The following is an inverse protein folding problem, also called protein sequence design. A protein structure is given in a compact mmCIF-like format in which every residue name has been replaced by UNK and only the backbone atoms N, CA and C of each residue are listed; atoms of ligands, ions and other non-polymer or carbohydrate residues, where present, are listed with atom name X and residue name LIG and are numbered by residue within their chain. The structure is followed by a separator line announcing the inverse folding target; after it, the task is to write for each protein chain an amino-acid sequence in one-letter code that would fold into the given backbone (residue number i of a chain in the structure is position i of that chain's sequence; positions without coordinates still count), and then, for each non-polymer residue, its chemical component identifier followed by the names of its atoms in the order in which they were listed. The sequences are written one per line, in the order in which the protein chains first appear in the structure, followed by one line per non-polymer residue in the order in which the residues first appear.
data_IF_078009892007
#
_entry.id   IF_078009892007
#
_cell.length_a   1.000
_cell.length_b   1.000
_cell.length_c   1.000
_cell.angle_alpha   90.00
_cell.angle_beta   90.00
_cell.angle_gamma   90.00
#
_symmetry.space_group_name_H-M   'P 1'
#
loop_
_entity.id
_entity.type
_entity.pdbx_description
1 polymer ?
#
# COMPACT_ATOMS: atom_id res chain seq x y z
N UNK A 1 -30.74 6.75 15.02
CA UNK A 1 -30.00 7.76 14.25
C UNK A 1 -28.24 7.65 14.11
N UNK A 2 -27.25 6.53 14.32
CA UNK A 2 -25.93 6.18 14.20
C UNK A 2 -25.74 6.18 12.58
N UNK A 3 -26.77 4.66 11.93
CA UNK A 3 -26.69 4.48 10.86
C UNK A 3 -27.22 5.39 9.63
N UNK A 4 -28.08 6.04 9.73
CA UNK A 4 -28.32 6.92 8.71
C UNK A 4 -27.16 8.28 8.44
N UNK A 5 -26.84 8.26 9.80
CA UNK A 5 -26.02 9.48 10.08
C UNK A 5 -24.40 9.09 9.21
N UNK A 6 -23.65 7.92 9.53
CA UNK A 6 -22.85 7.52 8.75
C UNK A 6 -23.09 7.37 7.28
N UNK A 7 -24.32 6.31 6.86
CA UNK A 7 -24.41 6.56 4.90
C UNK A 7 -24.80 7.52 4.70
N UNK A 8 -24.84 9.14 5.36
CA UNK A 8 -25.33 10.21 4.61
C UNK A 8 -23.44 10.80 4.63
N UNK A 9 -22.76 10.31 5.72
CA UNK A 9 -20.92 10.56 5.66
C UNK A 9 -20.14 9.73 4.34
N UNK A 10 -21.27 8.55 4.14
CA UNK A 10 -20.15 7.52 3.52
C UNK A 10 -20.70 8.17 1.89
N UNK A 11 -21.75 9.04 1.75
CA UNK A 11 -22.48 9.74 0.42
C UNK A 11 -21.79 10.88 -0.19
N UNK A 12 -21.43 12.00 1.50
CA UNK A 12 -20.71 12.73 0.92
C UNK A 12 -19.41 12.30 0.47
N UNK A 13 -18.78 11.35 1.00
CA UNK A 13 -17.35 10.99 0.58
C UNK A 13 -17.67 10.25 -1.30
N UNK A 14 -18.43 9.71 -1.45
CA UNK A 14 -18.61 9.43 -2.85
C UNK A 14 -18.96 10.25 -3.70
N UNK A 15 -19.62 11.01 -2.64
CA UNK A 15 -19.63 13.19 -4.30
C UNK A 15 -18.55 14.12 -3.89
N UNK A 16 -17.25 13.67 -3.14
CA UNK A 16 -16.55 14.32 -3.24
C UNK A 16 -16.09 15.62 -2.26
N UNK A 17 -17.09 15.49 -1.47
CA UNK A 17 -18.11 16.77 -0.46
C UNK A 17 -16.94 16.61 0.61
N UNK A 18 -16.79 15.35 1.16
CA UNK A 18 -15.71 14.85 2.51
C UNK A 18 -14.57 13.59 1.90
N UNK A 19 -13.50 14.34 2.35
CA UNK A 19 -12.21 13.28 2.00
C UNK A 19 -12.12 11.78 2.80
N UNK A 20 -11.81 11.33 2.45
CA UNK A 20 -11.53 9.61 3.55
C UNK A 20 -11.40 10.13 4.39
N UNK A 21 -10.08 10.71 4.75
CA UNK A 21 -9.10 11.01 5.85
C UNK A 21 -9.94 11.70 6.91
N UNK A 22 -11.00 12.34 6.59
CA UNK A 22 -11.96 13.75 7.03
C UNK A 22 -12.83 12.29 8.32
N UNK A 23 -13.62 11.74 6.92
CA UNK A 23 -14.29 10.47 7.43
C UNK A 23 -14.04 9.67 8.23
N UNK A 24 -12.40 9.15 8.28
CA UNK A 24 -12.14 8.35 9.01
C UNK A 24 -11.81 9.07 10.41
N UNK A 25 -11.78 10.17 10.87
CA UNK A 25 -11.37 11.53 11.74
C UNK A 25 -12.78 11.63 12.48
N UNK A 26 -13.82 11.87 11.71
CA UNK A 26 -15.56 11.79 12.15
C UNK A 26 -15.83 10.45 12.68
N UNK A 27 -15.27 9.00 12.08
CA UNK A 27 -15.90 7.99 12.50
C UNK A 27 -15.35 7.94 14.07
N UNK A 28 -13.75 8.21 14.07
CA UNK A 28 -12.98 7.65 15.41
C UNK A 28 -13.60 8.63 16.72
N UNK A 29 -14.15 9.82 16.37
CA UNK A 29 -14.96 10.50 16.71
C UNK A 29 -16.24 10.29 17.73
N UNK A 30 -16.94 9.39 17.09
CA UNK A 30 -17.79 8.26 17.02
C UNK A 30 -17.78 7.11 17.88
N UNK A 31 -16.05 6.59 18.48
CA UNK A 31 -15.34 5.61 19.20
C UNK A 31 -15.53 4.54 17.74
N UNK A 32 -15.48 4.54 16.35
CA UNK A 32 -15.32 3.95 15.29
C UNK A 32 -13.95 4.12 15.28
N UNK A 33 -12.91 2.37 15.51
CA UNK A 33 -11.86 2.43 14.74
C UNK A 33 -11.18 2.54 13.26
N UNK A 34 -10.18 3.13 13.16
CA UNK A 34 -9.76 3.78 11.39
C UNK A 34 -10.02 2.24 10.88
N UNK A 35 -9.35 0.92 11.12
CA UNK A 35 -9.69 -0.21 10.42
C UNK A 35 -11.18 -0.37 9.73
N UNK A 36 -11.83 -0.20 11.12
CA UNK A 36 -13.98 -0.15 10.87
C UNK A 36 -14.52 0.92 10.23
N UNK A 37 -13.63 2.02 10.14
CA UNK A 37 -14.37 3.04 9.28
C UNK A 37 -13.65 2.95 7.39
N UNK A 38 -12.25 2.32 7.20
CA UNK A 38 -12.12 2.01 6.27
C UNK A 38 -13.32 0.65 5.24
N UNK A 39 -12.77 -0.15 6.14
CA UNK A 39 -13.90 -1.11 5.92
C UNK A 39 -15.64 -0.93 5.75
N UNK A 40 -15.81 -0.10 6.39
CA UNK A 40 -17.26 0.31 6.00
C UNK A 40 -17.18 1.57 4.43
N UNK A 41 -16.46 2.36 4.13
CA UNK A 41 -16.14 2.97 3.11
C UNK A 41 -16.25 1.80 1.72
N UNK A 42 -14.75 0.53 1.93
CA UNK A 42 -15.14 -0.72 0.95
C UNK A 42 -16.16 -1.20 1.06
N UNK A 43 -17.00 -1.66 1.85
CA UNK A 43 -18.16 -2.00 1.20
C UNK A 43 -19.35 -1.30 0.97
N UNK A 44 -19.11 0.25 0.58
CA UNK A 44 -20.23 0.96 0.52
C UNK A 44 -19.79 1.24 -1.25
N UNK A 45 -18.85 0.52 -1.85
CA UNK A 45 -18.36 0.68 -3.42
C UNK A 45 -17.61 2.16 -3.53
N UNK A 46 -16.99 2.77 -2.37
CA UNK A 46 -16.32 4.10 -2.00
C UNK A 46 -14.87 3.83 -2.78
N UNK A 47 -14.51 3.64 -4.23
CA UNK A 47 -14.12 3.58 -5.10
C UNK A 47 -12.73 3.66 -4.35
N UNK A 48 -11.80 2.61 -4.09
CA UNK A 48 -10.18 3.34 -3.98
C UNK A 48 -9.82 3.80 -5.42
N UNK A 49 -10.01 5.62 -4.69
CA UNK A 49 -9.21 5.78 -6.32
C UNK A 49 -8.33 5.45 -6.90
N UNK A 50 -8.47 5.75 -7.88
CA UNK A 50 -6.52 5.35 -8.59
C UNK A 50 -6.38 6.36 -8.77
N UNK A 51 -5.87 7.18 -7.22
CA UNK A 51 -5.09 8.52 -7.24
C UNK A 51 -3.79 8.37 -7.54
N UNK A 52 -3.36 9.20 -9.01
CA UNK A 52 -1.88 9.19 -9.43
C UNK A 52 -1.36 10.12 -8.42
N UNK A 53 -0.54 10.16 -8.19
CA UNK A 53 0.52 10.82 -7.46
C UNK A 53 0.52 12.35 -8.11
N UNK A 54 -0.38 13.04 -7.81
CA UNK A 54 -0.31 14.28 -8.63
C UNK A 54 0.62 15.57 -7.87
N UNK A 55 1.76 15.33 -7.51
CA UNK A 55 2.91 15.73 -7.21
C UNK A 55 3.64 16.21 -8.45
N UNK A 56 3.55 17.81 -8.67
CA UNK A 56 4.36 18.75 -9.52
C UNK A 56 5.34 19.26 -8.94
N UNK A 57 6.28 18.94 -8.99
CA UNK A 57 7.95 19.57 -8.46
C UNK A 57 7.53 20.98 -9.04
N UNK A 58 7.64 21.90 -8.39
CA UNK A 58 7.97 23.54 -8.70
C UNK A 58 8.84 23.90 -9.33
N UNK A 59 10.22 23.15 -9.85
CA UNK A 59 11.57 23.03 -10.07
C UNK A 59 12.03 21.54 -10.15
N UNK A 60 12.37 21.26 -12.01
CA UNK A 60 13.18 19.99 -11.95
C UNK A 60 14.19 20.20 -11.40
N UNK A 61 14.57 19.06 -10.84
CA UNK A 61 15.72 18.58 -9.95
C UNK A 61 17.15 18.89 -10.87
N UNK A 62 18.07 19.30 -10.53
CA UNK A 62 19.63 19.71 -10.84
C UNK A 62 20.53 19.42 -11.02
N UNK A 63 20.10 17.47 -10.21
CA UNK A 63 21.42 16.40 -9.92
C UNK A 63 22.11 16.84 -9.20
N UNK A 64 22.94 16.64 -8.65
CA UNK A 64 23.97 16.89 -7.37
C UNK A 64 23.71 16.51 -6.12
N UNK A 65 24.37 16.13 -5.07
CA UNK A 65 24.32 15.84 -3.57
C UNK A 65 23.03 16.56 -2.88
N UNK A 66 22.18 15.81 -2.48
CA UNK A 66 21.08 16.14 -1.86
C UNK A 66 21.48 15.54 -0.26
N UNK A 67 21.46 16.61 0.79
CA UNK A 67 21.12 16.19 1.99
C UNK A 67 20.00 16.54 2.58
N UNK A 68 19.75 15.21 3.42
CA UNK A 68 18.65 15.29 4.10
C UNK A 68 18.86 15.18 5.48
N UNK A 69 18.31 15.68 6.62
CA UNK A 69 18.12 15.50 8.08
C UNK A 69 16.97 14.98 8.27
N UNK A 70 17.21 13.65 9.13
CA UNK A 70 16.51 12.83 9.90
C UNK A 70 16.63 13.39 11.13
N UNK A 71 15.33 13.19 11.97
CA UNK A 71 15.02 13.89 13.32
C UNK A 71 15.85 12.97 14.36
N UNK A 72 16.54 10.98 13.59
CA UNK A 72 17.06 10.19 14.32
C UNK A 72 17.63 9.69 13.31
N UNK A 73 19.21 9.14 13.60
CA UNK A 73 19.80 8.40 12.87
C UNK A 73 19.20 6.77 12.45
N UNK A 74 19.04 6.38 11.44
CA UNK A 74 18.35 5.06 11.28
C UNK A 74 19.55 4.10 11.52
N UNK A 75 19.49 2.77 11.90
CA UNK A 75 20.11 1.53 12.62
C UNK A 75 20.60 0.73 11.43
N UNK A 76 18.82 0.14 10.87
CA UNK A 76 19.09 -0.79 9.44
C UNK A 76 17.68 -0.33 8.39
N UNK A 77 18.68 -0.49 7.45
CA UNK A 77 18.01 -0.26 5.71
C UNK A 77 16.95 -0.46 5.29
N UNK A 78 16.74 -1.81 5.72
CA UNK A 78 16.08 -3.20 5.20
C UNK A 78 14.69 -2.79 6.25
N UNK A 79 13.80 -2.77 5.17
CA UNK A 79 12.29 -2.78 5.59
C UNK A 79 11.55 -3.47 6.34
N UNK A 80 12.05 -4.83 6.47
CA UNK A 80 11.47 -5.99 6.87
C UNK A 80 12.32 -6.40 8.38
N UNK A 81 13.08 -5.67 8.26
CA UNK A 81 13.97 -5.61 9.88
C UNK A 81 13.65 -4.16 10.39
N UNK A 82 13.22 -3.33 9.94
CA UNK A 82 12.76 -2.15 10.55
C UNK A 82 11.66 -2.15 11.98
N UNK A 83 11.80 -2.20 12.60
CA UNK A 83 10.81 -2.09 13.93
C UNK A 83 10.60 -0.49 14.28
N UNK A 84 11.71 0.81 13.77
CA UNK A 84 11.38 1.97 14.31
C UNK A 84 10.97 2.60 13.56
N UNK A 85 10.14 4.11 13.23
CA UNK A 85 9.94 5.08 12.22
C UNK A 85 11.33 5.43 11.59
N UNK A 86 12.07 5.63 12.20
CA UNK A 86 13.42 6.24 11.43
C UNK A 86 14.16 5.32 10.63
N UNK A 87 13.93 4.12 10.71
CA UNK A 87 14.06 2.92 9.80
C UNK A 87 13.25 3.10 8.59
N UNK A 88 11.97 3.16 9.03
CA UNK A 88 10.70 3.08 8.08
C UNK A 88 10.74 4.04 6.79
N UNK A 89 11.36 5.12 7.48
CA UNK A 89 11.53 6.90 6.53
C UNK A 89 12.64 6.15 5.71
N UNK A 90 14.09 6.25 6.26
CA UNK A 90 15.26 6.23 5.85
C UNK A 90 15.26 5.10 4.56
N UNK A 91 14.74 3.88 4.94
CA UNK A 91 14.46 2.61 3.44
C UNK A 91 13.70 3.22 2.34
N UNK A 92 12.58 4.47 2.94
CA UNK A 92 11.75 4.55 1.66
C UNK A 92 12.62 5.59 0.99
N UNK A 93 13.70 6.05 0.76
CA UNK A 93 14.56 6.26 -0.08
C UNK A 93 15.22 6.05 -0.87
N UNK A 94 15.09 4.39 -1.09
CA UNK A 94 15.80 3.25 -1.80
C UNK A 94 14.98 2.31 -2.07
N UNK A 95 14.02 2.35 -1.48
CA UNK A 95 12.86 1.23 -1.37
C UNK A 95 11.30 1.41 -1.64
N UNK A 96 10.45 1.16 -2.73
CA UNK A 96 8.99 0.91 -3.06
C UNK A 96 9.01 0.06 -3.34
N UNK A 97 7.22 -0.38 -2.45
CA UNK A 97 6.72 -0.98 -2.60
C UNK A 97 5.50 -1.26 -3.69
N UNK A 98 4.56 -2.03 -3.29
CA UNK A 98 3.90 -2.01 -4.88
C UNK A 98 2.87 -1.08 -4.75
N UNK A 99 2.33 -0.77 -3.84
CA UNK A 99 1.28 0.79 -3.25
C UNK A 99 1.91 1.04 -1.89
N UNK A 100 1.16 2.60 -2.15
CA UNK A 100 1.84 3.66 -1.18
C UNK A 100 0.24 4.17 -0.48
N UNK A 101 0.50 5.22 0.61
CA UNK A 101 -0.60 6.44 0.35
C UNK A 101 -0.04 7.80 0.42
N UNK A 102 -1.32 8.18 -0.46
CA UNK A 102 -0.92 9.35 -0.52
C UNK A 102 -1.08 10.49 0.52
N UNK A 103 -1.42 11.94 0.66
CA UNK A 103 -1.44 12.80 1.96
C UNK A 103 -3.38 12.84 2.30
N UNK A 104 -3.98 12.45 1.53
CA UNK A 104 -5.28 12.21 1.82
C UNK A 104 -5.80 10.75 2.53
N UNK A 105 -4.67 9.65 2.40
CA UNK A 105 -4.81 8.60 2.85
C UNK A 105 -5.84 7.58 1.78
N UNK A 106 -5.23 7.85 0.84
CA UNK A 106 -5.70 6.74 -0.64
C UNK A 106 -4.64 6.03 -0.78
N UNK A 107 -5.35 4.96 -1.09
CA UNK A 107 -4.01 3.96 -1.85
C UNK A 107 -3.41 4.55 -3.23
N UNK A 108 -2.41 4.51 -3.74
CA UNK A 108 -1.94 4.70 -4.78
C UNK A 108 -1.14 3.51 -5.11
N UNK A 109 -0.93 3.61 -6.56
CA UNK A 109 0.09 2.27 -6.94
C UNK A 109 1.68 3.19 -7.27
N UNK A 110 2.56 2.58 -6.41
CA UNK A 110 3.63 2.87 -6.81
C UNK A 110 4.93 1.91 -7.92
N UNK A 111 5.15 0.64 -7.54
CA UNK A 111 5.55 -0.81 -8.78
C UNK A 111 4.78 -0.91 -9.18
N UNK A 112 3.02 -0.82 -8.46
CA UNK A 112 2.13 -2.17 -9.09
C UNK A 112 1.65 -0.57 -10.34
N UNK A 113 1.23 -1.30 -11.58
CA UNK A 113 0.55 -0.14 -12.21
C UNK A 113 -1.31 0.64 -12.32
N UNK A 114 -1.63 -0.76 -11.17
CA UNK A 114 -3.11 0.07 -10.75
C UNK A 114 -3.16 -0.50 -9.15
N UNK A 115 -4.06 -0.18 -8.69
CA UNK A 115 -4.51 -0.79 -7.28
C UNK A 115 -5.59 -2.00 -7.67
N UNK A 116 -5.26 -3.24 -7.36
CA UNK A 116 -6.16 -4.20 -7.38
C UNK A 116 -7.53 -3.70 -6.56
N UNK A 117 -8.91 -3.88 -6.88
CA UNK A 117 -9.88 -4.14 -6.81
C UNK A 117 -10.71 -5.03 -7.10
N UNK A 118 -11.88 -4.91 -6.93
CA UNK A 118 -13.38 -6.04 -7.55
C UNK A 118 -13.31 -5.64 -9.01
N UNK A 119 -13.79 -4.26 -9.35
CA UNK A 119 -14.36 -3.34 -10.45
C UNK A 119 -13.13 -3.83 -11.07
N UNK A 120 -11.79 -4.18 -11.26
CA UNK A 120 -10.76 -4.03 -12.19
C UNK A 120 -10.07 -5.42 -12.27
N UNK A 121 -11.06 -6.26 -11.56
CA UNK A 121 -10.66 -8.22 -11.56
C UNK A 121 -9.63 -8.56 -10.57
N UNK A 122 -8.83 -7.41 -10.14
CA UNK A 122 -7.63 -7.51 -9.35
C UNK A 122 -7.81 -8.01 -7.64
N UNK A 123 -9.07 -8.13 -7.22
CA UNK A 123 -9.60 -8.51 -5.78
C UNK A 123 -11.05 -9.58 -6.05
N UNK A 124 -10.67 -10.72 -5.73
CA UNK A 124 -11.51 -11.77 -5.76
C UNK A 124 -12.57 -11.37 -5.27
N UNK A 125 -14.08 -11.96 -5.53
CA UNK A 125 -15.59 -11.36 -4.88
C UNK A 125 -15.40 -11.83 -3.31
N UNK A 126 -14.81 -13.05 -2.87
CA UNK A 126 -14.53 -13.70 -1.87
C UNK A 126 -13.90 -13.08 -0.76
N UNK A 127 -12.86 -11.96 -1.51
CA UNK A 127 -11.63 -10.78 -0.39
C UNK A 127 -10.54 -12.14 -0.18
N UNK A 128 -10.48 -13.16 -1.24
CA UNK A 128 -9.48 -14.17 -0.35
C UNK A 128 -8.10 -13.88 -0.96
N UNK A 129 -8.66 -13.24 -2.39
CA UNK A 129 -7.36 -13.29 -3.84
C UNK A 129 -7.09 -11.82 -4.08
N UNK A 130 -5.71 -11.06 -4.33
CA UNK A 130 -5.74 -10.33 -4.11
C UNK A 130 -4.87 -10.18 -5.53
N UNK A 131 -4.60 -9.65 -7.26
CA UNK A 131 -3.90 -10.21 -8.45
C UNK A 131 -3.31 -8.49 -8.51
N UNK A 132 -1.84 -8.29 -8.37
CA UNK A 132 -1.18 -7.02 -8.84
C UNK A 132 -0.64 -7.73 -10.12
N UNK A 133 -1.05 -5.97 -11.03
CA UNK A 133 -0.19 -5.70 -11.90
C UNK A 133 0.64 -5.05 -11.93
N UNK A 134 2.69 -5.76 -12.14
CA UNK A 134 3.55 -4.56 -12.06
C UNK A 134 3.63 -3.67 -12.97
N UNK A 135 4.48 -2.55 -12.80
CA UNK A 135 4.96 -2.04 -13.72
C UNK A 135 6.13 -2.84 -14.80
N UNK A 136 5.76 -2.12 -16.00
CA UNK A 136 7.01 -3.26 -17.26
C UNK A 136 8.31 -2.35 -17.52
N UNK A 137 8.19 -1.32 -17.18
CA UNK A 137 9.47 -0.17 -17.56
C UNK A 137 10.68 0.25 -16.25
N UNK A 138 10.07 -0.34 -14.75
CA UNK A 138 10.76 -0.69 -13.82
C UNK A 138 12.50 -1.10 -13.97
N UNK A 139 13.44 -0.65 -13.23
CA UNK A 139 14.43 -1.76 -12.74
C UNK A 139 15.08 -1.23 -12.00
N UNK A 140 15.97 -2.17 -11.30
CA UNK A 140 16.94 -1.86 -10.29
C UNK A 140 17.94 -1.08 -10.65
N UNK A 141 18.49 -0.19 -9.03
CA UNK A 141 19.71 0.54 -9.32
C UNK A 141 21.10 0.06 -10.18
N UNK A 142 20.98 -1.90 -10.17
CA UNK A 142 22.03 -2.34 -11.42
C UNK A 142 21.53 -2.32 -12.86
N UNK A 143 20.16 -2.11 -13.12
CA UNK A 143 19.86 -1.99 -14.23
C UNK A 143 18.82 -2.75 -14.74
N UNK A 144 18.65 -4.27 -13.95
CA UNK A 144 18.29 -4.75 -14.24
C UNK A 144 16.75 -4.85 -14.20
N UNK A 145 15.87 -5.41 -14.76
CA UNK A 145 14.53 -5.46 -14.83
C UNK A 145 13.89 -5.97 -13.87
N UNK A 146 12.94 -5.38 -12.71
CA UNK A 146 11.95 -5.30 -12.11
C UNK A 146 10.85 -6.23 -12.03
N UNK A 147 10.51 -7.86 -12.16
CA UNK A 147 9.52 -8.19 -12.47
C UNK A 147 9.27 -9.27 -10.89
N UNK A 148 7.89 -10.16 -11.90
CA UNK A 148 7.17 -10.93 -10.43
C UNK A 148 8.12 -11.78 -9.90
N UNK A 149 9.46 -12.23 -10.14
CA UNK A 149 9.92 -12.74 -8.99
C UNK A 149 10.71 -12.25 -8.07
N UNK A 150 10.96 -10.78 -8.26
CA UNK A 150 11.70 -10.12 -7.28
C UNK A 150 10.31 -10.00 -5.91
N UNK A 151 9.05 -10.18 -6.43
CA UNK A 151 7.85 -10.20 -5.45
C UNK A 151 8.04 -11.52 -4.64
N UNK A 152 7.76 -12.59 -5.60
CA UNK A 152 7.89 -14.00 -4.81
C UNK A 152 9.08 -14.06 -3.92
N UNK A 153 10.34 -13.61 -4.83
CA UNK A 153 11.67 -13.77 -3.69
C UNK A 153 11.53 -12.60 -1.97
N UNK A 154 10.80 -11.57 -2.00
CA UNK A 154 10.67 -10.82 -0.91
C UNK A 154 9.41 -11.36 -0.49
N UNK A 155 8.31 -12.42 -0.24
CA UNK A 155 7.39 -13.01 0.26
C UNK A 155 8.45 -14.14 0.87
N UNK A 156 9.03 -14.77 0.03
CA UNK A 156 9.74 -16.49 0.60
C UNK A 156 10.62 -15.99 1.36
N UNK A 157 11.26 -14.62 1.35
CA UNK A 157 12.56 -14.05 2.16
C UNK A 157 11.90 -13.57 3.53
N UNK A 158 10.59 -12.72 3.41
CA UNK A 158 9.84 -12.14 5.11
C UNK A 158 9.11 -13.50 5.33
N UNK A 159 8.47 -14.97 4.52
CA UNK A 159 7.95 -15.31 5.17
C UNK A 159 8.79 -16.51 6.25
N UNK A 160 9.84 -16.66 5.30
CA UNK A 160 11.18 -17.65 6.12
C UNK A 160 11.31 -17.21 7.72
N UNK A 161 11.15 -18.15 8.76
CA UNK A 161 11.47 -18.12 10.09
C UNK A 161 12.81 -18.11 10.11
N UNK A 162 13.85 -18.44 9.55
CA UNK A 162 15.17 -18.55 9.71
C UNK A 162 15.66 -17.40 9.30
N UNK A 163 15.10 -16.44 8.85
CA UNK A 163 15.94 -15.11 8.53
C UNK A 163 15.29 -14.03 9.60
N UNK A 164 14.46 -14.89 10.62
CA UNK A 164 14.07 -13.44 11.77
C UNK A 164 13.15 -11.89 11.43
N UNK A 165 12.86 -12.02 10.08
CA UNK A 165 12.40 -10.67 9.34
C UNK A 165 10.89 -10.16 10.49
N UNK A 166 11.13 -8.96 11.13
CA UNK A 166 10.12 -8.25 12.10
C UNK A 166 8.94 -9.02 11.28
N UNK A 167 8.81 -8.39 9.87
CA UNK A 167 7.41 -8.69 9.04
C UNK A 167 6.91 -10.22 9.57
N UNK A 168 7.47 -10.98 9.32
CA UNK A 168 7.15 -12.06 9.19
C UNK A 168 6.22 -12.78 9.62
N UNK A 169 4.92 -12.30 10.53
CA UNK A 169 3.78 -12.65 11.28
C UNK A 169 2.56 -11.80 9.93
N UNK A 170 3.17 -10.92 9.16
CA UNK A 170 1.86 -10.51 7.61
C UNK A 170 2.37 -11.18 7.01
N UNK A 171 3.42 -12.36 6.72
CA UNK A 171 3.65 -12.66 5.29
C UNK A 171 3.59 -14.45 5.42
N UNK A 172 4.25 -14.84 6.82
CA UNK A 172 3.66 -16.49 7.06
C UNK A 172 2.47 -17.34 7.21
N UNK A 173 1.49 -16.30 6.47
CA UNK A 173 -0.07 -16.74 6.51
C UNK A 173 -0.66 -16.91 5.23
N UNK A 174 0.37 -15.97 4.24
CA UNK A 174 0.10 -16.10 2.72
C UNK A 174 0.70 -16.85 1.83
N UNK A 175 -0.09 -16.72 0.47
CA UNK A 175 0.94 -17.42 -0.50
C UNK A 175 0.90 -16.59 -1.59
N UNK A 176 2.17 -16.85 -2.24
CA UNK A 176 2.47 -15.60 -3.36
C UNK A 176 2.90 -16.31 -4.76
N UNK A 177 2.30 -16.37 -5.60
CA UNK A 177 2.27 -17.09 -7.09
C UNK A 177 2.50 -16.09 -8.31
N UNK A 178 3.68 -16.26 -8.84
CA UNK A 178 3.90 -15.69 -10.01
C UNK A 178 3.27 -16.62 -11.15
N UNK A 179 2.30 -15.14 -11.70
CA UNK A 179 1.61 -15.77 -12.97
C UNK A 179 1.98 -15.32 -14.40
N UNK A 180 2.33 -14.31 -14.01
CA UNK A 180 3.87 -14.10 -15.68
C UNK A 180 4.75 -13.02 -15.33
N UNK A 181 5.42 -12.56 -15.96
CA UNK A 181 6.40 -11.72 -15.68
C UNK A 181 6.49 -10.41 -14.89
N UNK A 182 4.83 -9.82 -15.03
CA UNK A 182 3.95 -8.42 -14.20
C UNK A 182 3.19 -8.98 -13.69
N UNK A 183 2.88 -9.98 -13.25
CA UNK A 183 1.68 -10.97 -12.71
C UNK A 183 1.76 -11.36 -11.53
N UNK A 184 1.69 -11.34 -10.42
CA UNK A 184 1.09 -12.16 -9.04
C UNK A 184 -0.21 -11.89 -8.42
N UNK A 185 -0.06 -13.36 -7.86
CA UNK A 185 -1.33 -13.72 -7.25
C UNK A 185 -0.86 -13.78 -5.66
N UNK A 186 -1.81 -12.93 -5.41
CA UNK A 186 -1.46 -13.21 -3.47
C UNK A 186 -2.59 -13.50 -2.70
N UNK A 187 -2.64 -14.96 -2.02
CA UNK A 187 -3.95 -15.82 -1.65
C UNK A 187 -3.23 -15.80 0.02
N UNK A 188 -4.60 -15.50 0.40
CA UNK A 188 -5.33 -15.37 1.95
C UNK A 188 -5.63 -16.30 2.42
N UNK A 189 -5.27 -17.14 3.53
CA UNK A 189 -6.11 -18.06 3.75
C UNK A 189 -7.70 -17.89 4.22
N UNK A 190 -8.51 -16.54 4.60
CA UNK A 190 -9.19 -15.84 5.19
C UNK A 190 -9.80 -14.15 4.33
N UNK A 191 -10.97 -14.08 4.07
CA UNK A 191 -10.83 -12.71 3.48
C UNK A 191 -10.21 -11.46 4.38
N UNK A 192 -9.75 -10.94 3.68
CA UNK A 192 -9.06 -9.66 4.53
C UNK A 192 -9.95 -7.97 4.52
#
# INVERSE_FOLDING_TARGET
MTSQYIQGMVQDVKEGGLSRRSFIQKMAALGITAPIATQILAWNDVAMANATLEYKPTKAGGGGPLKMLLWQAPTLLNPHFASGTKDQIASRVFYEPLAGWDKEGNLIPQLAAEVPTKANGGLSEDGTTVTWKLKKDVKWHDGKPFTADDVVFTWEYAADPATAAYTTGAYKDIKVEKIDDFTVKVIFAKPT
#
